data_IF_249187601613
#
_entry.id   IF_249187601613
#
_cell.length_a   1.000
_cell.length_b   1.000
_cell.length_c   1.000
_cell.angle_alpha   90.00
_cell.angle_beta   90.00
_cell.angle_gamma   90.00
#
_symmetry.space_group_name_H-M   'P 1'
#
loop_
_entity.id
_entity.type
_entity.pdbx_description
1 polymer ?
#
# COMPACT_ATOMS: atom_id res chain seq x y z
N UNK A 1 0.39 -10.68 -14.01
CA UNK A 1 1.40 -9.70 -13.08
C UNK A 1 0.47 -8.35 -12.98
N UNK A 2 0.32 -7.12 -12.90
CA UNK A 2 -0.19 -5.67 -12.76
C UNK A 2 0.45 -5.72 -11.53
N UNK A 3 1.23 -4.09 -12.45
CA UNK A 3 2.17 -3.53 -11.69
C UNK A 3 1.42 -2.00 -11.73
N UNK A 4 1.35 -1.27 -11.06
CA UNK A 4 0.70 -0.01 -10.68
C UNK A 4 2.39 1.14 -10.22
N UNK A 5 2.22 2.29 -11.09
CA UNK A 5 3.13 3.27 -10.31
C UNK A 5 2.33 4.32 -10.07
N UNK A 6 2.28 5.04 -8.76
CA UNK A 6 1.64 6.24 -8.63
C UNK A 6 2.48 7.30 -7.86
N UNK A 7 2.15 8.90 -7.75
CA UNK A 7 2.87 9.59 -6.70
C UNK A 7 2.07 9.35 -4.99
N UNK A 8 2.82 9.88 -4.47
CA UNK A 8 2.65 10.02 -2.97
C UNK A 8 1.47 10.21 -2.46
N UNK A 9 0.79 11.15 -3.04
CA UNK A 9 -0.70 11.08 -2.26
C UNK A 9 -1.91 10.05 -2.65
N UNK A 10 -1.74 9.99 -4.30
CA UNK A 10 -2.58 8.45 -4.90
C UNK A 10 -1.67 7.25 -4.15
N UNK A 11 -0.77 7.00 -4.00
CA UNK A 11 -0.36 5.91 -3.32
C UNK A 11 -1.01 6.15 -2.17
N UNK A 12 -0.66 6.82 -1.01
CA UNK A 12 -1.52 6.67 0.57
C UNK A 12 -2.83 6.42 0.55
N UNK A 13 -3.50 7.19 -0.82
CA UNK A 13 -5.30 6.79 -0.85
C UNK A 13 -5.51 5.60 -1.00
N UNK A 14 -4.47 4.49 -2.00
CA UNK A 14 -4.73 3.42 -2.19
C UNK A 14 -3.99 2.12 -0.59
N UNK A 15 -3.44 2.66 -0.24
CA UNK A 15 -2.25 1.92 1.10
C UNK A 15 -3.95 2.40 1.99
N UNK A 16 -4.35 3.46 1.96
CA UNK A 16 -5.58 4.04 3.61
C UNK A 16 -6.76 2.74 3.28
N UNK A 17 -7.16 2.56 1.96
CA UNK A 17 -8.51 1.48 1.33
C UNK A 17 -7.67 0.59 2.03
N UNK A 18 -6.54 0.16 1.44
CA UNK A 18 -6.29 -1.35 1.05
C UNK A 18 -6.14 -2.13 2.90
N UNK A 19 -5.68 -1.27 3.80
CA UNK A 19 -4.94 -0.94 5.39
C UNK A 19 -5.89 -0.95 6.15
N UNK A 20 -7.22 -0.10 5.72
CA UNK A 20 -8.24 0.25 6.20
C UNK A 20 -7.40 1.49 7.27
N UNK A 21 -6.81 2.48 7.04
CA UNK A 21 -6.31 3.51 8.16
C UNK A 21 -6.87 4.87 7.70
N UNK A 22 -6.95 5.35 8.83
CA UNK A 22 -7.31 6.61 9.54
C UNK A 22 -5.86 7.14 8.50
N UNK A 23 -6.98 8.89 7.98
CA UNK A 23 -5.71 9.35 7.13
C UNK A 23 -4.41 10.52 8.30
N UNK A 24 -4.77 10.38 9.43
CA UNK A 24 -3.72 10.24 10.56
C UNK A 24 -2.64 9.48 10.65
N UNK A 25 -3.34 8.14 10.48
CA UNK A 25 -2.44 6.89 10.70
C UNK A 25 -1.28 6.96 9.29
N UNK A 26 -1.90 7.75 7.97
CA UNK A 26 -1.39 7.58 6.80
C UNK A 26 -0.30 8.75 6.83
N UNK A 27 -0.29 9.50 7.16
CA UNK A 27 0.56 10.25 7.05
C UNK A 27 1.38 10.16 8.63
N UNK A 28 1.42 9.72 9.56
CA UNK A 28 2.65 8.94 10.73
C UNK A 28 3.01 7.86 9.04
N UNK A 29 2.96 6.79 8.37
CA UNK A 29 3.19 5.98 7.70
C UNK A 29 4.48 6.89 7.01
N UNK A 30 5.55 6.68 7.36
CA UNK A 30 7.15 7.28 6.30
C UNK A 30 6.63 5.85 5.71
N UNK A 31 6.22 5.64 4.48
CA UNK A 31 6.29 4.83 3.43
C UNK A 31 8.09 4.80 3.46
N UNK A 32 8.86 4.24 4.02
CA UNK A 32 10.00 4.46 3.21
C UNK A 32 10.33 4.76 1.52
N UNK A 33 11.28 5.88 1.76
CA UNK A 33 11.39 6.01 -0.16
C UNK A 33 11.82 5.27 -0.72
N UNK A 34 11.16 4.44 -1.66
CA UNK A 34 12.06 3.45 -2.50
C UNK A 34 11.73 2.01 -2.15
N UNK A 35 10.95 2.00 -1.21
CA UNK A 35 10.78 0.45 -0.86
C UNK A 35 9.74 0.08 -1.45
N UNK A 36 9.87 -1.57 -2.04
CA UNK A 36 8.66 -1.71 -3.03
C UNK A 36 7.34 -2.54 -1.79
N UNK A 37 5.92 -2.66 -1.60
CA UNK A 37 5.22 -2.92 -1.32
C UNK A 37 4.51 -3.92 -2.02
N UNK A 38 4.07 -4.92 -1.71
CA UNK A 38 3.57 -6.08 -2.62
C UNK A 38 1.95 -6.46 -2.03
N UNK A 39 0.94 -6.30 -2.83
CA UNK A 39 0.10 -6.86 -1.69
C UNK A 39 -0.61 -7.58 -2.66
N UNK A 40 -1.23 -9.33 -2.04
CA UNK A 40 -1.95 -10.18 -2.75
C UNK A 40 -3.00 -9.25 -2.59
N UNK A 41 -3.89 -9.74 -3.54
CA UNK A 41 -5.73 -9.49 -3.39
C UNK A 41 -6.37 -10.86 -3.74
N UNK A 42 -7.34 -11.10 -2.89
CA UNK A 42 -8.65 -12.33 -3.06
C UNK A 42 -9.01 -11.85 -4.51
N UNK A 43 -10.12 -13.00 -4.30
CA UNK A 43 -11.22 -12.51 -5.56
C UNK A 43 -12.01 -11.51 -5.72
N UNK A 44 -12.30 -11.26 -4.26
CA UNK A 44 -13.16 -10.49 -3.81
C UNK A 44 -12.47 -9.06 -3.25
N UNK A 45 -11.25 -8.67 -3.77
CA UNK A 45 -10.48 -7.51 -3.84
C UNK A 45 -9.48 -7.19 -2.42
N UNK A 46 -10.46 -8.10 -1.39
CA UNK A 46 -9.87 -7.80 0.14
C UNK A 46 -8.26 -8.18 -0.09
N UNK A 47 -7.54 -7.39 0.52
CA UNK A 47 -6.32 -8.12 1.27
C UNK A 47 -6.02 -9.17 1.43
N UNK A 48 -5.34 -10.29 0.63
CA UNK A 48 -4.76 -11.51 0.98
C UNK A 48 -3.54 -11.77 1.81
N UNK A 49 -2.60 -10.79 1.74
CA UNK A 49 -1.21 -10.46 2.16
C UNK A 49 -0.56 -9.11 1.85
N UNK A 50 0.29 -8.70 2.65
CA UNK A 50 1.27 -7.46 2.23
C UNK A 50 2.49 -7.98 2.59
N UNK A 51 3.66 -7.80 1.93
CA UNK A 51 4.91 -8.07 1.65
C UNK A 51 5.83 -6.91 1.88
N UNK A 52 6.64 -6.39 2.59
CA UNK A 52 7.45 -4.98 1.87
C UNK A 52 8.96 -5.82 1.58
N UNK A 53 9.35 -5.43 0.68
CA UNK A 53 10.87 -5.66 0.14
C UNK A 53 11.47 -4.74 0.80
N UNK A 54 11.80 -5.01 2.04
CA UNK A 54 13.26 -4.55 2.30
C UNK A 54 14.71 -5.29 1.78
N UNK A 55 15.17 -4.88 1.59
CA UNK A 55 16.58 -5.33 1.27
C UNK A 55 17.49 -5.81 2.50
#
# INVERSE_FOLDING_TARGET
>A
QHRAAAHGNSLRALIMALDGKSGEEIVKLELGTGVPVIYQLNADSTVASKEVLDD
#
